data_IF_982617594041
#
_entry.id   IF_982617594041
#
_cell.length_a   1.000
_cell.length_b   1.000
_cell.length_c   1.000
_cell.angle_alpha   90.00
_cell.angle_beta   90.00
_cell.angle_gamma   90.00
#
_symmetry.space_group_name_H-M   'P 1'
#
loop_
_entity.id
_entity.type
_entity.pdbx_description
1 polymer ?
#
# COMPACT_ATOMS: atom_id res chain seq x y z
N UNK A 1 -1.31 -5.50 12.11
CA UNK A 1 -1.14 -4.26 12.07
C UNK A 1 0.72 -4.37 11.90
N UNK A 2 1.64 -5.12 12.76
CA UNK A 2 2.96 -4.79 13.24
C UNK A 2 3.72 -5.69 12.61
N UNK A 3 3.26 -6.83 11.74
CA UNK A 3 3.62 -7.67 10.41
C UNK A 3 3.43 -7.38 8.86
N UNK A 4 2.77 -5.71 9.53
CA UNK A 4 2.59 -5.47 7.98
C UNK A 4 3.36 -4.17 7.73
N UNK A 5 3.87 -3.60 8.86
CA UNK A 5 4.28 -2.33 9.24
C UNK A 5 6.21 -2.74 9.35
N UNK A 6 6.48 -4.15 9.04
CA UNK A 6 7.97 -4.54 9.47
C UNK A 6 8.06 -4.85 8.21
N UNK A 7 7.35 -5.43 7.33
CA UNK A 7 7.02 -5.52 5.56
C UNK A 7 7.72 -4.30 5.22
N UNK A 8 7.06 -3.28 5.49
CA UNK A 8 7.43 -1.91 4.75
C UNK A 8 8.51 -1.40 4.98
N UNK A 9 8.72 -1.47 6.31
CA UNK A 9 10.52 -1.20 6.49
C UNK A 9 11.47 -1.99 6.09
N UNK A 10 10.85 -3.15 5.66
CA UNK A 10 12.32 -3.81 5.06
C UNK A 10 12.63 -3.57 3.84
N UNK A 11 11.59 -3.15 3.34
CA UNK A 11 11.43 -2.11 1.73
C UNK A 11 12.70 -1.48 1.40
N UNK A 12 13.83 -1.91 0.33
CA UNK A 12 14.74 -0.99 -0.26
C UNK A 12 14.46 0.13 -1.12
N UNK A 13 15.03 1.15 -1.48
CA UNK A 13 14.54 2.34 -2.07
C UNK A 13 13.95 1.89 -3.30
N UNK A 14 15.17 0.70 -4.10
CA UNK A 14 14.60 0.17 -5.32
C UNK A 14 13.45 -0.61 -5.73
N UNK A 15 13.41 -1.67 -4.53
CA UNK A 15 11.31 -2.15 -4.34
C UNK A 15 10.47 -1.21 -4.57
N UNK A 16 10.71 0.25 -3.65
CA UNK A 16 9.41 1.34 -3.30
C UNK A 16 9.45 1.84 -4.81
N UNK A 17 10.57 2.46 -5.29
CA UNK A 17 10.21 2.70 -6.83
C UNK A 17 9.66 1.61 -8.33
N UNK A 18 9.75 0.06 -7.88
CA UNK A 18 9.29 -0.40 -8.21
C UNK A 18 7.93 -0.74 -7.96
N UNK A 19 7.37 -0.85 -7.01
CA UNK A 19 6.36 -0.64 -6.54
C UNK A 19 5.45 0.18 -6.88
N UNK A 20 6.01 1.54 -6.67
CA UNK A 20 5.21 2.51 -7.30
C UNK A 20 5.09 2.85 -8.90
N UNK A 21 5.59 2.55 -9.74
CA UNK A 21 5.94 2.27 -10.65
C UNK A 21 4.56 1.33 -10.66
N UNK A 22 4.86 -0.16 -10.60
CA UNK A 22 3.66 -0.86 -10.84
C UNK A 22 2.17 -0.18 -10.18
N UNK A 23 2.16 0.19 -9.06
CA UNK A 23 1.34 0.87 -8.68
C UNK A 23 0.50 1.67 -9.55
N UNK A 24 0.92 2.65 -10.76
CA UNK A 24 1.07 3.93 -11.13
C UNK A 24 -0.07 2.62 -12.35
N UNK A 25 0.33 1.38 -12.77
CA UNK A 25 -0.29 0.80 -13.67
C UNK A 25 -1.29 0.15 -12.92
N UNK A 26 -1.18 -0.61 -12.08
CA UNK A 26 -2.26 -0.81 -11.41
C UNK A 26 -3.67 0.09 -10.76
N UNK A 27 -3.23 1.30 -10.30
CA UNK A 27 -4.49 2.40 -10.41
C UNK A 27 -5.42 2.37 -11.41
N UNK A 28 -5.16 2.27 -12.54
CA UNK A 28 -5.92 2.23 -13.66
C UNK A 28 -6.85 1.13 -13.81
N UNK A 29 -6.58 0.47 -13.57
CA UNK A 29 -7.80 -1.19 -13.11
C UNK A 29 -8.56 -1.19 -11.91
N UNK A 30 -7.79 -0.63 -10.74
CA UNK A 30 -8.27 -1.13 -9.17
C UNK A 30 -9.72 -0.60 -8.98
N UNK A 31 -10.81 0.12 -9.94
CA UNK A 31 -11.45 1.27 -9.36
C UNK A 31 -12.81 0.65 -9.26
N UNK A 32 -12.93 -0.81 -8.99
CA UNK A 32 -14.09 -1.51 -8.05
C UNK A 32 -14.80 -0.58 -7.35
N UNK A 33 -16.47 -1.25 -7.29
CA UNK A 33 -17.24 -0.55 -6.35
C UNK A 33 -16.15 -1.08 -4.57
N UNK A 34 -16.22 -2.40 -4.34
CA UNK A 34 -15.37 -2.91 -3.52
C UNK A 34 -14.42 -2.04 -2.59
N UNK A 35 -13.58 -1.86 -3.58
CA UNK A 35 -12.24 -0.88 -3.45
C UNK A 35 -12.62 0.36 -2.41
N UNK A 36 -13.91 0.95 -3.47
CA UNK A 36 -14.16 2.61 -3.05
C UNK A 36 -14.55 2.29 -1.65
N UNK A 37 -15.89 1.38 -1.59
CA UNK A 37 -16.37 1.21 -0.53
C UNK A 37 -15.83 1.05 1.05
N UNK A 38 -14.49 -0.05 0.79
CA UNK A 38 -13.30 0.07 1.86
C UNK A 38 -12.36 1.02 2.07
N UNK A 39 -12.12 1.81 1.35
CA UNK A 39 -11.71 3.05 1.39
C UNK A 39 -12.56 4.35 2.62
N UNK A 40 -13.59 4.12 2.02
CA UNK A 40 -14.82 5.02 2.75
C UNK A 40 -14.67 4.62 4.34
N UNK A 41 -14.82 3.07 4.04
CA UNK A 41 -14.90 2.37 5.41
C UNK A 41 -13.74 2.47 6.51
N UNK A 42 -12.68 1.85 6.32
CA UNK A 42 -11.45 2.27 6.96
C UNK A 42 -10.99 3.63 7.20
N UNK A 43 -11.27 4.80 6.34
CA UNK A 43 -11.33 6.00 6.90
C UNK A 43 -12.49 6.75 7.81
N UNK A 44 -13.32 6.00 8.02
CA UNK A 44 -14.24 5.70 9.27
C UNK A 44 -13.64 5.94 10.33
N UNK A 45 -13.37 4.27 10.01
CA UNK A 45 -12.49 3.80 11.27
C UNK A 45 -11.07 4.25 11.89
N UNK A 46 -10.53 4.78 10.90
CA UNK A 46 -8.93 5.77 11.54
C UNK A 46 -9.63 7.20 11.72
N UNK A 47 -10.86 7.39 12.19
CA UNK A 47 -11.35 8.69 12.13
C UNK A 47 -10.04 9.38 13.41
N UNK A 48 -9.16 10.46 13.33
CA UNK A 48 -8.25 11.04 14.01
C UNK A 48 -6.45 10.31 13.25
N UNK A 49 -6.64 9.99 12.32
CA UNK A 49 -5.74 9.24 11.38
C UNK A 49 -4.22 9.12 11.79
N UNK A 50 -4.56 7.99 13.32
CA UNK A 50 -3.37 7.85 13.99
C UNK A 50 -2.72 6.66 13.15
N UNK A 51 -3.34 5.99 12.68
CA UNK A 51 -2.91 4.02 11.89
C UNK A 51 -2.41 4.37 10.82
N UNK A 52 -3.31 5.91 9.75
CA UNK A 52 -2.53 6.31 8.38
C UNK A 52 -1.40 7.10 8.58
N UNK A 53 -1.32 7.60 9.83
CA UNK A 53 -0.26 8.33 10.50
C UNK A 53 1.23 7.74 10.75
N UNK A 54 0.98 6.68 11.42
CA UNK A 54 2.18 5.26 11.73
C UNK A 54 2.60 4.74 10.67
N UNK A 55 1.51 4.16 9.58
CA UNK A 55 1.82 3.88 8.27
C UNK A 55 2.82 4.53 7.13
N UNK A 56 2.29 5.75 7.29
CA UNK A 56 3.01 7.31 6.36
C UNK A 56 4.38 6.91 6.83
N UNK A 57 4.89 7.26 8.41
CA UNK A 57 6.09 7.35 8.68
C UNK A 57 6.46 6.12 8.48
N UNK A 58 6.27 5.21 8.75
CA UNK A 58 7.26 3.53 8.30
C UNK A 58 7.14 3.93 6.85
N UNK A 59 6.52 4.25 5.92
CA UNK A 59 6.32 4.31 5.12
C UNK A 59 8.01 5.55 4.43
N UNK A 60 7.64 6.49 4.86
CA UNK A 60 8.21 7.29 4.54
C UNK A 60 9.84 7.15 4.84
N UNK A 61 9.90 6.69 6.11
CA UNK A 61 11.33 5.79 6.82
C UNK A 61 11.93 5.26 5.73
N UNK A 62 11.34 4.20 5.02
CA UNK A 62 11.76 3.60 3.76
C UNK A 62 11.92 4.37 2.69
N UNK A 63 11.82 5.52 2.81
CA UNK A 63 11.44 5.97 1.13
C UNK A 63 12.46 7.31 1.32
N UNK A 64 13.04 7.54 2.30
CA UNK A 64 14.02 8.65 2.44
C UNK A 64 15.77 8.61 1.73
N UNK A 65 15.76 7.07 1.38
CA UNK A 65 16.95 6.80 0.27
C UNK A 65 16.77 7.27 -0.89
N UNK A 66 15.83 7.08 -1.85
CA UNK A 66 15.44 7.07 -3.10
C UNK A 66 15.22 8.28 -4.11
N UNK A 67 15.04 9.54 -3.13
CA UNK A 67 14.95 10.80 -4.01
C UNK A 67 13.89 11.12 -4.91
N UNK A 68 12.98 10.58 -5.29
CA UNK A 68 12.11 10.45 -6.13
C UNK A 68 10.82 10.70 -5.35
N UNK A 69 9.75 11.47 -6.05
CA UNK A 69 8.56 12.51 -4.97
C UNK A 69 6.99 11.91 -5.20
N UNK A 70 7.21 11.91 -7.02
CA UNK A 70 5.44 11.73 -7.53
C UNK A 70 5.46 9.97 -7.57
N UNK A 71 6.11 9.44 -7.70
CA UNK A 71 6.27 7.91 -7.78
C UNK A 71 5.79 7.45 -6.60
N UNK A 72 6.58 7.99 -5.50
CA UNK A 72 6.24 7.35 -4.15
C UNK A 72 5.08 7.38 -3.40
N UNK A 73 4.42 8.87 -4.26
CA UNK A 73 2.83 8.99 -3.59
C UNK A 73 1.47 7.69 -3.82
N UNK A 74 2.31 7.56 -5.11
CA UNK A 74 0.81 6.25 -5.64
C UNK A 74 1.00 5.06 -4.41
N UNK A 75 2.85 4.52 -4.20
CA UNK A 75 3.28 3.72 -3.54
C UNK A 75 2.48 3.98 -1.57
N UNK A 76 2.79 5.48 -1.67
CA UNK A 76 1.84 5.33 -0.23
C UNK A 76 0.82 4.99 -0.06
N UNK A 77 0.00 5.59 -0.84
CA UNK A 77 -1.44 5.65 -0.90
C UNK A 77 -1.90 4.29 -0.98
N UNK A 78 -1.13 3.24 -1.66
CA UNK A 78 -1.42 1.92 -1.62
C UNK A 78 -1.16 1.52 -0.24
N UNK A 79 0.41 1.49 0.17
CA UNK A 79 0.81 0.78 1.03
C UNK A 79 -0.49 1.70 2.49
N UNK A 80 -0.97 2.67 3.17
CA UNK A 80 -2.11 3.49 3.29
C UNK A 80 -2.66 2.53 3.13
N UNK A 81 -3.67 2.60 2.38
CA UNK A 81 -4.79 1.47 2.17
C UNK A 81 -5.27 -0.22 2.30
N UNK A 82 -4.00 -0.86 2.16
CA UNK A 82 -3.68 -1.56 2.57
C UNK A 82 -3.33 -2.10 4.27
N UNK A 83 -2.85 -1.37 4.83
CA UNK A 83 -2.17 -0.93 6.29
C UNK A 83 -3.86 -1.35 6.86
N UNK A 84 -4.60 -0.09 6.82
CA UNK A 84 -5.78 0.48 6.89
C UNK A 84 -6.00 -0.87 7.48
N UNK A 85 -6.42 -1.71 5.94
CA UNK A 85 -7.30 -2.95 5.69
C UNK A 85 -6.77 -4.00 6.94
N UNK A 86 -5.45 -4.30 6.81
CA UNK A 86 -4.91 -4.89 7.91
C UNK A 86 -5.05 -4.64 9.31
N UNK A 87 -5.25 -3.24 9.65
CA UNK A 87 -5.67 -2.93 10.49
C UNK A 87 -7.01 -3.05 10.99
N UNK A 88 -8.05 -3.10 10.61
CA UNK A 88 -9.31 -2.96 10.59
C UNK A 88 -9.90 -4.28 9.67
N UNK A 89 -8.98 -5.53 9.88
CA UNK A 89 -9.50 -6.67 8.89
C UNK A 89 -10.53 -6.97 9.23
N UNK A 90 -11.10 -7.25 11.08
CA UNK A 90 -12.68 -7.47 11.61
C UNK A 90 -13.73 -6.59 11.30
N UNK A 91 -13.50 -5.56 11.06
CA UNK A 91 -14.59 -4.62 10.59
C UNK A 91 -14.76 -4.33 9.44
N UNK A 92 -14.26 -4.68 8.32
CA UNK A 92 -14.48 -5.18 6.91
C UNK A 92 -15.04 -6.47 6.52
N UNK A 93 -15.83 -6.46 5.22
CA UNK A 93 -16.15 -7.46 4.53
C UNK A 93 -14.97 -8.20 3.79
N UNK A 94 -15.00 -9.39 3.50
CA UNK A 94 -14.32 -10.19 2.90
C UNK A 94 -13.82 -9.19 1.17
N UNK A 95 -14.16 -9.10 1.02
CA UNK A 95 -14.41 -8.25 -0.26
C UNK A 95 -13.95 -7.08 -0.32
N UNK A 96 -14.37 -6.17 0.89
CA UNK A 96 -13.58 -4.72 0.96
C UNK A 96 -11.85 -5.10 1.22
N UNK A 97 -11.69 -6.09 2.40
CA UNK A 97 -10.44 -6.09 2.58
C UNK A 97 -9.65 -6.97 1.37
N UNK A 98 -10.20 -7.60 0.71
CA UNK A 98 -9.09 -8.78 -0.33
C UNK A 98 -9.00 -7.72 -1.52
N UNK A 99 -10.05 -6.43 -1.82
CA UNK A 99 -9.46 -5.36 -2.83
C UNK A 99 -8.97 -4.06 -2.42
N UNK A 100 -8.65 -4.37 -1.22
CA UNK A 100 -7.55 -3.22 -0.57
C UNK A 100 -6.29 -3.64 -0.73
N UNK A 101 -5.92 -5.06 0.30
CA UNK A 101 -4.77 -5.97 0.11
C UNK A 101 -4.64 -6.29 -1.39
N UNK A 102 -5.31 -6.62 -2.42
CA UNK A 102 -4.78 -6.76 -3.35
C UNK A 102 -4.26 -5.74 -4.68
N UNK A 103 -4.90 -4.58 -4.38
CA UNK A 103 -4.01 -3.56 -5.07
C UNK A 103 -2.22 -3.54 -4.28
N UNK A 104 -2.31 -3.68 -3.04
CA UNK A 104 -0.94 -3.17 -2.37
C UNK A 104 0.21 -4.87 -2.95
N UNK A 105 -0.66 -6.03 -2.55
CA UNK A 105 -0.25 -7.67 -3.23
C UNK A 105 0.18 -7.36 -4.96
N UNK A 106 -0.58 -6.85 -5.55
CA UNK A 106 -0.52 -6.92 -7.25
C UNK A 106 1.02 -5.72 -7.22
N UNK A 107 0.90 -4.71 -6.86
CA UNK A 107 2.23 -4.09 -7.55
C UNK A 107 3.52 -4.37 -6.86
N UNK A 108 3.78 -5.25 -5.21
CA UNK A 108 4.55 -6.02 -5.07
C UNK A 108 5.22 -6.84 -5.57
N UNK A 109 3.74 -8.04 -6.71
CA UNK A 109 4.31 -9.31 -7.06
C UNK A 109 4.80 -8.54 -7.92
N UNK A 110 4.06 -7.83 -8.81
CA UNK A 110 5.10 -6.99 -10.48
C UNK A 110 6.32 -6.16 -9.95
N UNK A 111 6.85 -5.73 -9.17
CA UNK A 111 8.10 -5.14 -8.69
C UNK A 111 9.02 -6.28 -8.15
N UNK A 112 8.60 -7.21 -7.69
CA UNK A 112 9.40 -8.66 -7.77
C UNK A 112 9.65 -9.54 -8.70
N UNK A 113 8.61 -9.35 -9.89
CA UNK A 113 8.64 -10.22 -10.99
C UNK A 113 9.69 -9.36 -12.03
N UNK A 114 9.77 -7.96 -11.70
CA UNK A 114 10.80 -7.14 -12.47
C UNK A 114 12.13 -6.86 -11.63
N UNK A 115 12.47 -7.63 -9.83
CA UNK A 115 13.25 -7.46 -9.89
C UNK A 115 14.34 -8.78 -10.35
N UNK A 116 13.41 -10.14 -10.72
CA UNK A 116 13.98 -11.30 -10.82
C UNK A 116 14.47 -11.77 -12.17
N UNK A 117 13.02 -10.90 -12.68
CA UNK A 117 13.56 -10.82 -14.38
C UNK A 117 14.86 -9.97 -14.49
N UNK A 118 15.36 -9.24 -13.93
CA UNK A 118 16.51 -8.46 -14.51
C UNK A 118 18.08 -9.14 -14.11
N UNK A 119 18.16 -10.17 -13.21
CA UNK A 119 19.07 -11.16 -13.09
C UNK A 119 18.94 -12.22 -14.22
#
# INVERSE_FOLDING_TARGET
>A
MDAFLKQVESLTAEEIALIASAQAAAQRTARGPAYRQGREHVARLDEGGAVAARIDESFLAAVRESGFTGEKVRAQSAVRWAGLAAAFRAELSTEEREALDSAWRAGLAEAQGALVGSR
#
